data_IF_640304353896
#
_entry.id   IF_640304353896
#
_cell.length_a   1.000
_cell.length_b   1.000
_cell.length_c   1.000
_cell.angle_alpha   90.00
_cell.angle_beta   90.00
_cell.angle_gamma   90.00
#
_symmetry.space_group_name_H-M   'P 1'
#
loop_
_entity.id
_entity.type
_entity.pdbx_description
1 polymer ?
#
# COMPACT_ATOMS: atom_id res chain seq x y z
N UNK A 1 -1.97 5.26 1.06
CA UNK A 1 -1.55 6.37 0.64
C UNK A 1 -0.07 6.77 0.31
N UNK A 2 0.10 7.78 -0.12
CA UNK A 2 2.09 7.72 0.22
C UNK A 2 2.47 9.17 0.79
N UNK A 3 2.32 8.36 2.07
CA UNK A 3 3.25 9.98 3.18
C UNK A 3 4.62 9.84 3.13
N UNK A 4 5.05 10.94 2.67
CA UNK A 4 6.64 10.65 2.53
C UNK A 4 7.70 11.48 3.75
N UNK A 5 8.76 10.93 4.18
CA UNK A 5 9.28 11.79 5.44
C UNK A 5 10.69 11.77 4.52
N UNK A 6 11.57 12.81 3.65
CA UNK A 6 12.54 13.04 2.67
C UNK A 6 11.98 12.25 1.68
N UNK A 7 13.33 11.15 1.43
CA UNK A 7 13.29 10.40 0.29
C UNK A 7 12.75 8.99 0.29
N UNK A 8 12.22 8.97 1.67
CA UNK A 8 11.49 7.68 2.24
C UNK A 8 10.10 7.67 2.37
N UNK A 9 9.27 6.60 1.90
CA UNK A 9 7.60 6.06 1.90
C UNK A 9 7.58 5.68 3.40
N UNK A 10 6.39 5.69 3.97
CA UNK A 10 5.79 5.34 4.71
C UNK A 10 4.86 3.91 4.61
N UNK A 11 5.45 2.63 4.91
CA UNK A 11 4.81 1.72 4.68
C UNK A 11 4.68 0.98 6.12
N UNK A 12 3.20 0.37 6.10
CA UNK A 12 2.54 -0.72 7.16
C UNK A 12 3.05 -1.89 7.01
N UNK A 13 3.42 -2.90 7.91
CA UNK A 13 2.91 -4.45 7.98
C UNK A 13 1.75 -5.17 8.22
N UNK A 14 0.98 -5.51 7.47
CA UNK A 14 -0.44 -5.87 7.67
C UNK A 14 -0.47 -7.40 8.12
N UNK A 15 -0.90 -7.86 9.64
CA UNK A 15 -0.79 -9.00 9.95
C UNK A 15 -1.26 -10.01 9.37
N UNK A 16 -3.01 -9.77 8.92
CA UNK A 16 -3.70 -10.98 7.62
C UNK A 16 -2.94 -10.52 6.32
N UNK A 17 -2.90 -10.06 6.01
CA UNK A 17 -2.05 -9.65 4.14
C UNK A 17 -0.50 -9.94 4.49
N UNK A 18 0.16 -10.09 5.72
CA UNK A 18 1.61 -10.70 5.87
C UNK A 18 2.21 -10.18 4.46
N UNK A 19 2.28 -8.48 4.62
CA UNK A 19 3.38 -8.26 3.96
C UNK A 19 3.25 -6.48 3.76
N UNK A 20 4.19 -5.45 3.43
CA UNK A 20 4.35 -4.22 3.52
C UNK A 20 3.81 -3.54 2.41
N UNK A 21 2.84 -2.61 2.64
CA UNK A 21 2.12 -1.98 1.93
C UNK A 21 1.85 -0.64 2.18
N UNK A 22 1.34 0.60 1.35
CA UNK A 22 1.06 2.06 2.05
C UNK A 22 -0.39 2.34 2.41
N UNK A 23 -0.06 2.58 4.00
CA UNK A 23 -1.26 2.50 4.66
C UNK A 23 -2.80 3.00 4.09
N UNK A 24 -3.40 2.62 4.53
CA UNK A 24 -5.03 3.35 4.25
C UNK A 24 -6.14 1.88 4.13
N UNK A 25 -7.33 2.08 4.21
CA UNK A 25 -8.27 0.91 4.00
C UNK A 25 -9.97 1.89 3.54
N UNK A 26 -10.74 1.43 3.96
CA UNK A 26 -12.11 1.48 3.69
C UNK A 26 -12.60 2.86 3.62
N UNK A 27 -13.08 3.94 2.77
CA UNK A 27 -14.28 5.02 3.29
C UNK A 27 -15.12 4.36 3.86
N UNK A 28 -15.65 5.56 5.28
CA UNK A 28 -16.44 5.32 6.20
C UNK A 28 -17.68 5.94 5.19
N UNK A 29 -18.98 5.52 5.67
CA UNK A 29 -20.21 6.45 5.77
C UNK A 29 -20.00 8.30 5.94
N UNK A 30 -20.18 8.76 4.85
CA UNK A 30 -20.20 10.17 5.41
C UNK A 30 -18.50 10.80 5.16
N UNK A 31 -17.96 9.92 5.05
CA UNK A 31 -16.41 10.55 4.60
C UNK A 31 -16.20 10.78 3.09
N UNK A 32 -15.55 11.90 3.20
CA UNK A 32 -14.62 12.12 1.59
C UNK A 32 -13.26 10.94 1.55
N UNK A 33 -12.91 10.84 0.38
CA UNK A 33 -11.84 9.64 0.15
C UNK A 33 -10.86 10.57 0.87
N UNK A 34 -10.53 11.72 1.20
CA UNK A 34 -9.50 12.71 1.71
C UNK A 34 -9.41 12.73 3.03
N UNK A 35 -10.56 12.55 3.81
CA UNK A 35 -10.76 12.15 5.19
C UNK A 35 -10.81 10.81 5.75
N UNK A 36 -10.95 10.17 4.99
CA UNK A 36 -10.77 8.50 5.25
C UNK A 36 -9.37 7.99 4.92
N UNK A 37 -8.25 9.00 3.65
CA UNK A 37 -7.21 8.80 4.11
C UNK A 37 -6.66 9.12 5.35
N UNK A 38 -7.08 10.39 5.59
CA UNK A 38 -6.41 11.12 6.65
C UNK A 38 -6.38 10.62 7.94
N UNK A 39 -7.60 9.95 8.22
CA UNK A 39 -8.30 8.78 9.80
C UNK A 39 -7.24 7.55 9.67
N UNK A 40 -7.35 7.08 8.32
CA UNK A 40 -6.64 5.60 8.21
C UNK A 40 -4.88 5.65 8.73
N UNK A 41 -4.06 6.92 7.62
CA UNK A 41 -2.59 7.01 8.42
C UNK A 41 -2.50 7.04 9.44
N UNK A 42 -3.78 8.42 10.44
CA UNK A 42 -3.31 7.79 11.99
C UNK A 42 -3.74 6.81 12.53
N UNK A 43 -4.89 6.15 12.48
CA UNK A 43 -5.23 4.85 13.19
C UNK A 43 -3.57 3.72 13.08
N UNK A 44 -3.36 2.89 11.62
CA UNK A 44 -2.52 2.52 11.31
C UNK A 44 -1.43 2.90 11.96
N UNK A 45 -1.07 4.16 11.90
CA UNK A 45 0.33 4.53 11.61
C UNK A 45 0.56 5.62 13.17
N UNK A 46 0.22 5.87 13.32
CA UNK A 46 0.05 7.63 14.32
C UNK A 46 0.22 8.75 14.07
N UNK A 47 0.99 8.31 12.12
CA UNK A 47 1.14 9.85 11.67
C UNK A 47 0.10 10.56 11.14
N UNK A 48 0.73 11.96 11.15
CA UNK A 48 -0.35 13.21 10.64
C UNK A 48 0.32 14.05 9.05
N UNK A 49 0.03 13.93 8.40
CA UNK A 49 0.63 15.00 7.51
C UNK A 49 0.91 16.37 7.78
N UNK A 50 2.18 16.84 7.38
CA UNK A 50 2.31 17.95 7.73
C UNK A 50 2.26 19.13 6.76
N UNK A 51 0.34 18.99 6.48
CA UNK A 51 -0.15 19.60 5.55
C UNK A 51 -1.36 18.95 4.60
N UNK A 52 -1.94 19.49 3.41
CA UNK A 52 -2.83 19.02 3.10
C UNK A 52 -2.44 17.83 1.97
N UNK A 53 -2.82 16.67 2.52
CA UNK A 53 -2.92 15.28 1.43
C UNK A 53 -2.95 15.59 -0.10
N UNK A 54 -2.35 15.54 -1.45
CA UNK A 54 -2.59 15.98 -2.82
C UNK A 54 -3.16 14.97 -3.32
N UNK A 55 -4.20 14.91 -3.91
CA UNK A 55 -4.80 13.64 -4.70
C UNK A 55 -3.96 13.54 -6.20
N UNK A 56 -3.48 11.93 -6.12
CA UNK A 56 -2.64 11.93 -7.18
C UNK A 56 -3.48 11.20 -8.78
N UNK A 57 -4.28 10.44 -8.09
CA UNK A 57 -5.31 9.26 -8.76
C UNK A 57 -6.06 8.61 -8.45
N UNK A 58 -6.61 7.49 -9.02
CA UNK A 58 -7.15 6.53 -9.04
C UNK A 58 -7.11 5.13 -9.39
N UNK A 59 -6.17 4.50 -8.77
CA UNK A 59 -6.04 2.69 -9.34
C UNK A 59 -6.89 2.13 -9.27
N UNK A 60 -6.83 1.81 -10.46
CA UNK A 60 -8.29 0.44 -10.71
C UNK A 60 -7.50 -0.91 -10.55
N UNK A 61 -8.13 -1.63 -9.67
CA UNK A 61 -7.21 -2.80 -9.44
C UNK A 61 -8.57 -3.72 -9.34
N UNK A 62 -7.97 -5.36 -10.12
CA UNK A 62 -9.19 -6.46 -9.74
C UNK A 62 -8.48 -7.27 -8.58
N UNK A 63 -9.50 -7.42 -7.73
CA UNK A 63 -9.56 -8.67 -6.46
C UNK A 63 -9.83 -10.41 -6.80
N UNK A 64 -8.93 -11.03 -6.66
CA UNK A 64 -8.87 -12.45 -6.90
C UNK A 64 -9.56 -13.22 -5.21
N UNK A 65 -10.46 -14.21 -5.44
CA UNK A 65 -10.83 -14.91 -6.60
C UNK A 65 -11.94 -14.12 -7.51
N UNK A 66 -12.71 -13.53 -6.67
CA UNK A 66 -13.85 -13.02 -7.26
C UNK A 66 -13.54 -12.53 -8.41
N UNK A 67 -12.74 -11.67 -9.21
CA UNK A 67 -12.67 -10.40 -9.81
C UNK A 67 -13.47 -9.57 -9.72
N UNK A 68 -13.45 -9.20 -8.82
CA UNK A 68 -14.22 -7.63 -8.11
C UNK A 68 -13.15 -6.91 -8.67
N UNK A 69 -13.93 -5.86 -9.28
CA UNK A 69 -13.37 -4.47 -10.15
C UNK A 69 -13.26 -3.10 -8.83
N UNK A 70 -12.26 -2.46 -7.83
CA UNK A 70 -11.72 -1.93 -6.73
C UNK A 70 -11.45 -0.81 -7.84
N UNK A 71 -12.05 0.50 -6.98
CA UNK A 71 -11.18 2.02 -7.27
C UNK A 71 -10.58 2.22 -5.60
N UNK A 72 -9.10 2.52 -5.76
CA UNK A 72 -8.70 3.19 -5.07
C UNK A 72 -8.45 4.74 -4.81
N UNK A 73 -8.83 5.59 -4.03
CA UNK A 73 -7.81 7.13 -4.11
C UNK A 73 -6.56 6.97 -4.00
N UNK A 74 -5.71 7.49 -4.83
CA UNK A 74 -4.35 7.98 -4.30
C UNK A 74 -4.15 9.00 -3.77
N UNK A 75 -3.51 9.49 -2.52
CA UNK A 75 -3.23 10.18 -1.88
C UNK A 75 -1.75 10.48 -2.02
N UNK A 76 -1.36 11.30 -1.72
CA UNK A 76 0.62 12.13 -1.52
C UNK A 76 0.44 13.35 -0.22
N UNK A 77 1.15 13.01 0.75
CA UNK A 77 1.48 14.19 1.69
C UNK A 77 3.07 14.03 2.20
N UNK A 78 3.75 15.31 2.85
CA UNK A 78 4.81 14.97 3.57
C UNK A 78 4.62 15.02 4.89
N UNK A 79 5.58 14.46 5.63
CA UNK A 79 5.63 13.93 7.18
C UNK A 79 6.86 15.08 7.37
N UNK A 80 6.11 16.01 8.79
CA UNK A 80 7.83 16.59 8.59
C UNK A 80 8.14 16.28 10.05
N UNK A 81 7.67 15.70 10.87
CA UNK A 81 7.38 14.68 12.54
C UNK A 81 6.85 13.64 12.15
N UNK A 82 8.00 12.59 12.52
CA UNK A 82 7.90 11.18 12.93
C UNK A 82 7.26 10.97 14.17
N UNK A 83 5.81 10.67 14.54
CA UNK A 83 5.41 9.80 15.53
C UNK A 83 6.07 8.51 15.93
N UNK A 84 6.07 8.40 17.02
CA UNK A 84 6.44 6.91 17.77
C UNK A 84 4.92 5.93 17.26
N UNK A 85 5.12 5.24 16.61
CA UNK A 85 4.38 4.04 16.17
C UNK A 85 3.50 3.21 17.27
N UNK A 86 2.99 3.15 17.39
CA UNK A 86 2.17 1.81 18.45
C UNK A 86 1.17 0.45 17.75
N UNK A 87 1.81 -1.21 17.74
CA UNK A 87 1.21 -1.91 16.94
C UNK A 87 0.02 -1.82 17.53
N UNK A 88 -0.98 -2.50 16.63
CA UNK A 88 -2.35 -2.57 16.42
C UNK A 88 -2.90 -3.77 16.07
N UNK A 89 -4.02 -3.99 16.28
CA UNK A 89 -4.83 -5.33 15.57
C UNK A 89 -4.53 -5.78 14.73
N UNK A 90 -4.24 -4.94 13.59
CA UNK A 90 -4.21 -4.77 12.05
C UNK A 90 -2.53 -4.48 11.79
N UNK A 91 -2.00 -3.57 11.91
CA UNK A 91 -0.39 -3.43 11.89
C UNK A 91 0.50 -3.63 12.99
N UNK A 92 1.39 -4.64 12.03
CA UNK A 92 2.13 -4.78 13.28
C UNK A 92 3.45 -4.01 13.26
N UNK A 93 3.85 -3.52 12.16
CA UNK A 93 5.21 -2.70 12.28
C UNK A 93 4.63 -1.58 11.46
N UNK A 94 5.96 -0.51 11.48
CA UNK A 94 5.87 0.42 9.94
C UNK A 94 6.98 0.62 9.76
N UNK A 95 7.21 1.26 8.33
CA UNK A 95 8.92 1.34 7.77
C UNK A 95 9.20 3.15 7.36
N UNK A 96 9.97 3.05 7.26
CA UNK A 96 9.73 4.50 6.10
C UNK A 96 11.25 3.97 5.38
N UNK A 97 10.31 3.37 4.17
CA UNK A 97 11.23 2.72 3.41
C UNK A 97 11.83 3.46 1.79
N UNK A 98 13.04 3.07 1.28
CA UNK A 98 13.72 3.80 0.43
C UNK A 98 13.01 3.05 -0.63
N UNK A 99 13.03 3.11 -2.09
CA UNK A 99 12.34 2.13 -3.11
C UNK A 99 13.44 1.34 -3.04
N UNK A 100 15.08 1.52 -2.71
CA UNK A 100 15.81 0.71 -3.49
C UNK A 100 16.20 -0.41 -2.47
N UNK A 101 15.81 -0.21 -1.22
CA UNK A 101 16.35 -1.38 -0.55
C UNK A 101 15.09 -2.53 0.47
N UNK A 102 15.96 -3.56 -0.01
CA UNK A 102 15.52 -4.77 0.40
C UNK A 102 14.74 -4.81 1.95
N UNK A 103 13.42 -5.01 1.67
CA UNK A 103 12.81 -4.78 2.99
C UNK A 103 12.76 -6.74 3.32
N UNK A 104 12.71 -7.03 4.93
CA UNK A 104 12.08 -8.40 5.37
C UNK A 104 10.64 -8.93 5.03
N UNK A 105 10.60 -9.79 4.12
CA UNK A 105 9.19 -9.97 3.88
C UNK A 105 8.99 -9.78 2.67
N UNK A 106 7.48 -9.26 2.29
CA UNK A 106 7.20 -9.46 0.84
C UNK A 106 6.38 -7.64 1.14
N UNK A 107 6.70 -6.84 -0.43
CA UNK A 107 6.17 -5.50 0.07
C UNK A 107 5.04 -5.87 -1.41
N UNK A 108 4.08 -5.85 -1.07
CA UNK A 108 3.09 -5.62 -2.71
C UNK A 108 3.03 -4.99 -3.21
N UNK A 109 3.04 -5.85 -4.41
CA UNK A 109 3.73 -5.56 -6.35
C UNK A 109 2.74 -4.06 -6.32
N UNK A 110 1.58 -3.89 -5.86
CA UNK A 110 0.75 -2.76 -6.66
C UNK A 110 1.44 -1.29 -5.20
N UNK A 111 1.19 -1.52 -4.35
CA UNK A 111 1.77 -0.96 -3.08
C UNK A 111 3.37 0.07 -3.47
N UNK A 112 4.47 -1.08 -4.38
CA UNK A 112 5.39 -0.53 -4.65
C UNK A 112 5.15 0.05 -6.09
N UNK A 113 4.64 -0.06 -6.71
CA UNK A 113 4.48 0.80 -7.72
C UNK A 113 3.70 1.97 -7.40
N UNK A 114 2.42 2.50 -7.01
CA UNK A 114 1.62 3.41 -6.73
C UNK A 114 3.16 3.93 -5.67
N UNK A 115 3.91 3.94 -4.62
CA UNK A 115 5.01 4.57 -3.84
C UNK A 115 5.77 4.96 -5.26
N UNK A 116 6.53 4.18 -5.83
CA UNK A 116 7.41 4.57 -7.18
C UNK A 116 6.44 5.65 -8.09
N UNK A 117 5.20 5.33 -8.27
CA UNK A 117 4.30 6.63 -8.89
C UNK A 117 4.34 8.19 -8.61
N UNK A 118 4.51 8.09 -7.31
CA UNK A 118 3.86 9.12 -6.13
C UNK A 118 5.52 9.57 -6.05
N UNK A 119 7.10 8.88 -6.11
CA UNK A 119 8.03 9.74 -6.20
C UNK A 119 8.28 10.00 -7.09
N UNK A 120 8.15 9.60 -8.63
CA UNK A 120 8.27 10.35 -9.72
C UNK A 120 7.34 11.92 -9.75
N UNK A 121 6.44 11.98 -9.46
CA UNK A 121 5.37 12.76 -9.44
C UNK A 121 5.80 13.88 -8.43
N UNK A 122 6.91 14.17 -7.47
CA UNK A 122 7.81 14.81 -6.87
C UNK A 122 8.66 15.90 -6.78
N UNK A 123 9.12 15.39 -8.50
CA UNK A 123 10.25 15.81 -8.70
C UNK A 123 10.59 16.83 -9.57
N UNK A 124 10.54 18.30 -9.46
CA UNK A 124 10.67 18.74 -10.45
C UNK A 124 11.15 18.81 -11.47
N UNK A 125 10.55 18.66 -12.68
CA UNK A 125 11.33 18.57 -13.85
C UNK A 125 10.70 17.52 -15.07
N UNK A 126 9.90 16.77 -14.26
CA UNK A 126 8.89 15.56 -15.61
C UNK A 126 8.01 16.56 -16.32
N UNK A 127 8.15 18.02 -16.79
CA UNK A 127 6.99 18.56 -17.68
C UNK A 127 7.05 17.85 -19.13
N UNK A 128 6.51 16.45 -19.30
CA UNK A 128 6.31 16.18 -20.66
C UNK A 128 4.93 16.70 -20.04
N UNK A 129 4.23 17.19 -21.07
CA UNK A 129 3.10 18.04 -20.99
C UNK A 129 1.89 17.36 -20.81
N UNK A 130 0.97 17.43 -19.91
CA UNK A 130 -0.10 16.89 -19.11
C UNK A 130 -1.32 16.89 -20.32
N UNK A 131 -0.74 15.97 -21.89
CA UNK A 131 -2.12 15.54 -22.82
C UNK A 131 -2.04 13.95 -22.89
N UNK A 132 -1.85 12.85 -22.04
CA UNK A 132 -1.49 11.75 -21.45
C UNK A 132 -0.93 11.57 -20.52
N UNK A 133 -1.51 11.81 -19.14
CA UNK A 133 -0.88 10.47 -18.18
C UNK A 133 -0.81 9.00 -18.33
N UNK A 134 0.34 8.43 -18.65
CA UNK A 134 0.50 6.98 -19.11
C UNK A 134 -0.14 6.55 -18.27
N UNK A 135 -1.74 5.55 -18.62
CA UNK A 135 -2.49 4.44 -18.26
C UNK A 135 -1.43 3.83 -17.21
N UNK A 136 -0.51 3.52 -16.50
CA UNK A 136 -0.30 2.28 -16.68
C UNK A 136 -0.88 1.09 -16.04
N UNK A 137 -0.96 0.63 -17.05
CA UNK A 137 -2.07 -0.33 -17.31
C UNK A 137 -1.12 -1.85 -16.97
N UNK A 138 -1.33 -2.33 -15.52
CA UNK A 138 -0.70 -3.18 -15.05
C UNK A 138 -1.45 -4.84 -15.69
N UNK A 139 -1.68 -5.01 -16.89
CA UNK A 139 -1.74 -6.05 -17.23
C UNK A 139 -0.98 -7.31 -17.08
N UNK A 140 -1.26 -8.45 -15.73
CA UNK A 140 -0.66 -9.70 -16.40
C UNK A 140 -0.15 -9.79 -14.80
N UNK A 141 -0.11 -10.37 -13.57
CA UNK A 141 0.09 -10.89 -12.89
C UNK A 141 -1.34 -12.51 -12.05
N UNK A 142 -0.85 -13.48 -12.90
CA UNK A 142 -1.69 -14.30 -12.31
C UNK A 142 -1.09 -14.68 -11.14
N UNK A 143 -2.17 -14.21 -9.80
CA UNK A 143 -2.01 -15.10 -8.48
C UNK A 143 -1.61 -16.49 -9.09
N UNK A 144 -0.68 -17.26 -9.13
CA UNK A 144 -0.50 -18.74 -9.14
C UNK A 144 -1.17 -18.86 -7.72
N UNK A 145 -2.06 -19.99 -8.21
CA UNK A 145 -2.91 -20.34 -6.57
C UNK A 145 -2.16 -21.09 -5.79
N UNK A 146 -1.80 -20.72 -3.99
CA UNK A 146 -1.16 -21.91 -3.24
C UNK A 146 -1.71 -23.12 -3.44
N UNK A 147 -0.54 -23.93 -3.43
CA UNK A 147 -0.83 -25.24 -3.14
C UNK A 147 -1.33 -25.39 -2.06
N UNK A 148 -2.38 -26.12 -1.76
CA UNK A 148 -2.54 -26.66 -0.52
C UNK A 148 -1.70 -27.67 0.05
N UNK A 149 -1.20 -27.29 1.55
CA UNK A 149 -0.15 -28.17 1.94
C UNK A 149 -0.81 -29.80 2.09
N UNK A 150 0.29 -30.34 1.36
CA UNK A 150 -0.10 -32.11 1.29
C UNK A 150 -0.40 -32.69 2.97
N UNK A 151 -1.28 -33.08 2.91
CA UNK A 151 -1.66 -33.76 4.18
C UNK A 151 -0.64 -34.85 4.60
N UNK A 152 0.22 -34.50 5.53
CA UNK A 152 0.97 -35.88 5.65
C UNK A 152 -0.21 -37.35 6.28
N UNK A 153 1.04 -38.20 5.09
CA UNK A 153 -0.05 -39.96 5.81
C UNK A 153 0.20 -40.14 6.73
N UNK A 154 -0.49 -40.46 7.36
CA UNK A 154 -0.60 -41.36 8.84
C UNK A 154 0.53 -42.36 8.66
N UNK A 155 1.08 -43.19 9.43
CA UNK A 155 2.01 -44.40 9.37
C UNK A 155 1.07 -45.43 9.42
N UNK A 156 1.14 -46.22 8.44
CA UNK A 156 0.70 -47.93 8.76
C UNK A 156 0.71 -48.31 9.34
N UNK A 157 -0.04 -48.79 10.42
CA UNK A 157 -0.05 -49.80 11.73
C UNK A 157 -1.03 -51.57 10.84
N UNK A 158 0.86 -51.71 11.33
CA UNK A 158 0.70 -53.59 11.23
C UNK A 158 0.37 -54.03 12.03
N UNK A 159 -1.07 -54.57 12.64
CA UNK A 159 -1.25 -56.05 12.57
C UNK A 159 -2.65 -56.51 12.09
#
# INVERSE_FOLDING_TARGET
MALWHGDRVLLVFDRFRQGWELPGGLIEPGESPRQGAARELLEETGQTPGGPLRFVGYPRFTLAPDQRVEYGALFSGRCAEVATFQPNEEIEAVCWWDLHEILPGRVHALDACLARLTHQLRLPGTGRGMNGAPLVRMDRWAVQPREAPRQAAAPDQLD
#
